data_IF_375436242119
#
_entry.id   IF_375436242119
#
_cell.length_a   1.000
_cell.length_b   1.000
_cell.length_c   1.000
_cell.angle_alpha   90.00
_cell.angle_beta   90.00
_cell.angle_gamma   90.00
#
_symmetry.space_group_name_H-M   'P 1'
#
loop_
_entity.id
_entity.type
_entity.pdbx_description
1 polymer ?
#
# COMPACT_ATOMS: atom_id res chain seq x y z
N UNK A 1 8.77 -15.13 -24.48
CA UNK A 1 7.82 -16.16 -23.57
C UNK A 1 7.61 -15.89 -22.21
N UNK A 2 6.33 -16.09 -21.69
CA UNK A 2 6.57 -15.66 -20.05
C UNK A 2 6.64 -16.78 -19.44
N UNK A 3 7.43 -17.07 -18.33
CA UNK A 3 8.01 -18.18 -17.55
C UNK A 3 6.50 -18.57 -17.15
N UNK A 4 6.31 -20.43 -17.26
CA UNK A 4 5.32 -20.96 -16.43
C UNK A 4 5.76 -21.15 -14.84
N UNK A 5 4.46 -21.20 -14.09
CA UNK A 5 4.77 -21.40 -12.71
C UNK A 5 5.87 -22.80 -12.29
N UNK A 6 5.98 -23.83 -13.33
CA UNK A 6 6.23 -24.93 -13.51
C UNK A 6 8.19 -25.02 -13.71
N UNK A 7 8.58 -23.91 -14.45
CA UNK A 7 9.66 -23.61 -14.54
C UNK A 7 10.15 -22.99 -14.05
N UNK A 8 9.50 -21.95 -12.99
CA UNK A 8 9.79 -21.10 -11.93
C UNK A 8 10.32 -22.53 -10.36
N UNK A 9 9.50 -23.67 -10.00
CA UNK A 9 9.58 -24.71 -9.15
C UNK A 9 10.80 -25.29 -9.86
N UNK A 10 11.41 -25.67 -10.89
CA UNK A 10 12.22 -26.90 -11.45
C UNK A 10 13.49 -26.05 -11.22
N UNK A 11 13.86 -24.13 -11.53
CA UNK A 11 14.62 -23.66 -11.85
C UNK A 11 15.45 -23.16 -10.12
N UNK A 12 13.98 -22.73 -9.47
CA UNK A 12 14.77 -22.40 -8.21
C UNK A 12 14.86 -23.37 -6.96
N UNK A 13 14.18 -24.71 -7.45
CA UNK A 13 14.42 -26.12 -6.39
C UNK A 13 13.37 -25.83 -5.71
N UNK A 14 12.17 -25.24 -6.09
CA UNK A 14 11.18 -25.19 -4.99
C UNK A 14 9.79 -26.65 -4.94
N UNK A 15 9.75 -27.31 -3.58
CA UNK A 15 8.67 -27.76 -3.42
C UNK A 15 7.79 -27.28 -2.81
N UNK A 16 6.96 -28.45 -2.71
CA UNK A 16 5.48 -28.56 -2.04
C UNK A 16 4.68 -27.51 -2.22
N UNK A 17 4.46 -26.87 -3.28
CA UNK A 17 3.52 -25.33 -3.49
C UNK A 17 2.15 -25.73 -2.89
N UNK A 18 1.50 -24.49 -2.43
CA UNK A 18 0.37 -24.36 -2.02
C UNK A 18 -0.29 -23.65 -2.21
N UNK A 19 -1.45 -22.83 -3.00
CA UNK A 19 -1.42 -21.71 -3.30
C UNK A 19 -2.24 -21.39 -2.29
N UNK A 20 -2.08 -19.84 -1.92
CA UNK A 20 -2.53 -19.27 -0.79
C UNK A 20 -3.04 -17.94 -0.87
N UNK A 21 -2.99 -17.34 -1.76
CA UNK A 21 -3.72 -16.36 -2.47
C UNK A 21 -3.54 -15.73 -4.00
N UNK A 22 -4.36 -15.27 -4.73
CA UNK A 22 -5.06 -15.12 -6.02
C UNK A 22 -5.21 -13.80 -6.14
N UNK A 23 -4.89 -13.16 -7.41
CA UNK A 23 -5.65 -11.57 -7.40
C UNK A 23 -5.27 -11.49 -8.81
N UNK A 24 -5.94 -10.51 -9.44
CA UNK A 24 -6.05 -9.58 -10.81
C UNK A 24 -4.88 -9.62 -10.70
N UNK A 25 -3.40 -9.11 -10.08
CA UNK A 25 -2.10 -8.79 -10.42
C UNK A 25 -1.39 -10.19 -10.37
N UNK A 26 -1.53 -11.08 -9.73
CA UNK A 26 -0.11 -12.32 -9.11
C UNK A 26 -1.28 -13.41 -8.54
N UNK A 27 -0.58 -14.74 -8.52
CA UNK A 27 -0.82 -15.79 -7.86
C UNK A 27 -0.06 -15.56 -6.41
N UNK A 28 0.24 -15.85 -5.37
CA UNK A 28 0.99 -16.60 -4.07
C UNK A 28 1.11 -17.99 -3.90
N UNK A 29 1.91 -18.29 -3.93
CA UNK A 29 2.29 -19.95 -3.22
C UNK A 29 2.83 -20.33 -2.03
N UNK A 30 2.89 -20.57 -1.07
CA UNK A 30 3.78 -20.81 -0.08
C UNK A 30 4.53 -22.33 -0.67
N UNK A 31 5.67 -22.76 -0.36
CA UNK A 31 6.71 -23.03 -0.98
C UNK A 31 7.89 -23.60 -0.50
N UNK A 32 8.78 -24.98 -0.17
CA UNK A 32 9.69 -24.81 -0.02
C UNK A 32 11.00 -24.81 -0.26
N UNK A 33 11.96 -24.11 0.07
CA UNK A 33 13.25 -23.47 -0.93
C UNK A 33 14.49 -23.90 0.24
N UNK A 34 15.42 -23.82 -0.73
CA UNK A 34 16.65 -24.32 0.17
C UNK A 34 16.67 -23.59 1.59
N UNK A 35 16.47 -22.44 1.61
CA UNK A 35 16.29 -21.48 3.06
C UNK A 35 14.86 -21.47 3.92
N UNK A 36 14.32 -23.03 3.34
CA UNK A 36 13.50 -23.23 4.28
C UNK A 36 11.82 -22.09 3.45
N UNK A 37 10.79 -22.35 4.14
CA UNK A 37 9.50 -21.79 4.01
C UNK A 37 10.02 -20.83 3.20
N UNK A 38 9.19 -20.37 2.15
CA UNK A 38 8.90 -19.13 1.44
C UNK A 38 7.74 -18.75 0.57
N UNK A 39 7.35 -17.37 0.08
CA UNK A 39 6.38 -17.21 -0.72
C UNK A 39 7.03 -16.91 -2.37
N UNK A 40 6.48 -17.47 -3.14
CA UNK A 40 6.77 -17.50 -4.17
C UNK A 40 5.15 -16.67 -4.82
N UNK A 41 5.33 -15.26 -5.25
CA UNK A 41 4.84 -14.61 -5.87
C UNK A 41 5.23 -14.47 -7.68
N UNK A 42 4.12 -14.87 -8.32
CA UNK A 42 3.57 -14.95 -9.74
C UNK A 42 2.94 -13.85 -10.02
N UNK A 43 3.62 -12.87 -10.86
CA UNK A 43 3.00 -11.85 -11.47
C UNK A 43 1.91 -12.56 -12.70
N UNK A 44 0.82 -11.75 -13.37
CA UNK A 44 0.27 -11.69 -14.76
C UNK A 44 0.89 -11.16 -16.14
N UNK A 45 1.77 -9.92 -15.11
CA UNK A 45 2.51 -9.19 -16.30
C UNK A 45 3.76 -9.94 -16.77
N UNK A 46 4.56 -9.32 -17.68
CA UNK A 46 5.48 -9.93 -17.64
C UNK A 46 7.03 -9.44 -16.88
N UNK A 47 6.37 -7.74 -16.49
CA UNK A 47 7.50 -6.98 -15.97
C UNK A 47 7.31 -6.79 -14.71
N UNK A 48 6.32 -7.61 -13.79
CA UNK A 48 5.67 -7.38 -12.52
C UNK A 48 4.72 -6.58 -12.51
N UNK A 49 4.31 -5.35 -13.79
CA UNK A 49 3.61 -4.25 -13.66
C UNK A 49 3.68 -3.26 -12.92
N UNK A 50 3.56 -2.39 -11.72
CA UNK A 50 3.31 -1.28 -10.89
C UNK A 50 3.87 -2.04 -9.74
N UNK A 51 4.76 -2.92 -9.69
CA UNK A 51 4.96 -3.62 -8.21
C UNK A 51 6.81 -3.97 -8.86
N UNK A 52 6.90 -4.36 -9.82
CA UNK A 52 8.28 -4.21 -10.20
C UNK A 52 9.39 -3.08 -9.19
N UNK A 53 9.72 -1.60 -9.20
CA UNK A 53 10.09 -0.54 -8.18
C UNK A 53 10.12 -1.20 -6.74
N UNK A 54 8.81 -2.07 -6.07
CA UNK A 54 8.65 -2.24 -4.63
C UNK A 54 9.47 -3.25 -4.44
N UNK A 55 9.98 -4.29 -5.54
CA UNK A 55 10.95 -5.40 -4.76
C UNK A 55 12.48 -5.05 -4.47
N UNK A 56 12.76 -3.58 -5.71
CA UNK A 56 14.19 -3.12 -5.12
C UNK A 56 14.26 -2.66 -3.94
N UNK A 57 12.68 -2.13 -3.31
CA UNK A 57 12.65 -1.11 -2.66
C UNK A 57 12.98 -1.98 -0.95
N UNK A 58 12.06 -2.99 -1.33
CA UNK A 58 12.09 -4.38 -0.30
C UNK A 58 13.47 -5.00 0.02
N UNK A 59 14.81 -4.92 -1.06
CA UNK A 59 15.73 -5.42 -0.60
C UNK A 59 16.53 -4.41 0.20
N UNK A 60 16.16 -2.95 -0.44
CA UNK A 60 16.83 -1.93 0.58
C UNK A 60 16.54 -1.70 2.00
N UNK A 61 15.30 -2.23 1.98
CA UNK A 61 14.68 -1.88 3.51
C UNK A 61 14.67 -3.38 4.76
N UNK A 62 15.81 -4.49 3.63
CA UNK A 62 15.19 -5.88 4.91
C UNK A 62 15.94 -5.44 6.01
N UNK A 63 16.86 -4.69 6.28
CA UNK A 63 17.18 -4.40 7.92
C UNK A 63 16.63 -3.56 8.34
N UNK A 64 15.44 -3.10 7.57
CA UNK A 64 14.80 -2.18 8.55
C UNK A 64 13.05 -2.74 8.49
N UNK A 65 13.21 -4.22 8.57
CA UNK A 65 11.88 -4.47 8.72
C UNK A 65 11.10 -4.96 7.47
N UNK A 66 11.57 -4.47 6.28
CA UNK A 66 11.08 -5.62 5.14
C UNK A 66 11.20 -6.90 5.30
N UNK A 67 10.04 -7.35 3.95
CA UNK A 67 10.80 -9.03 4.06
C UNK A 67 12.01 -9.12 3.12
N UNK A 68 12.45 -10.50 3.51
CA UNK A 68 13.54 -10.76 2.66
C UNK A 68 13.63 -11.27 1.55
N UNK A 69 13.77 -10.45 0.16
CA UNK A 69 13.80 -11.36 -1.36
C UNK A 69 14.55 -12.04 -1.72
N UNK A 70 14.44 -13.56 -1.76
CA UNK A 70 15.43 -14.43 -1.89
C UNK A 70 15.60 -14.71 -3.33
N UNK A 71 14.89 -14.34 -4.60
CA UNK A 71 15.31 -14.53 -4.97
C UNK A 71 14.21 -13.73 -6.46
N UNK A 72 15.05 -13.35 -7.57
CA UNK A 72 13.59 -12.76 -8.46
C UNK A 72 14.21 -12.63 -9.61
N UNK A 73 13.48 -12.60 -10.94
CA UNK A 73 13.07 -12.78 -12.04
C UNK A 73 12.26 -12.57 -12.70
N UNK A 74 11.90 -11.74 -13.76
CA UNK A 74 11.32 -11.07 -14.42
C UNK A 74 10.03 -10.54 -14.01
N UNK A 75 9.27 -11.70 -13.82
CA UNK A 75 7.45 -11.94 -13.34
C UNK A 75 7.34 -12.47 -11.69
N UNK A 76 8.24 -13.16 -11.15
CA UNK A 76 8.76 -13.14 -10.13
C UNK A 76 9.57 -13.59 -9.54
N UNK A 77 9.05 -13.63 -7.91
CA UNK A 77 9.58 -13.14 -6.99
C UNK A 77 9.60 -13.94 -6.08
N UNK A 78 10.49 -14.43 -5.17
CA UNK A 78 10.73 -15.31 -3.87
C UNK A 78 11.04 -14.73 -2.79
N UNK A 79 10.41 -14.66 -1.32
CA UNK A 79 10.29 -13.86 -0.30
C UNK A 79 10.27 -15.15 0.34
N UNK A 80 11.01 -14.75 1.75
CA UNK A 80 10.88 -15.93 3.10
C UNK A 80 9.74 -15.66 3.27
N UNK A 81 9.18 -16.62 4.01
CA UNK A 81 7.54 -16.96 3.83
C UNK A 81 7.89 -15.95 5.30
N UNK A 82 6.47 -15.54 5.72
CA UNK A 82 6.09 -14.74 7.39
C UNK A 82 5.00 -15.80 7.92
N UNK A 83 5.92 -15.88 9.25
CA UNK A 83 5.05 -16.49 9.78
C UNK A 83 4.10 -15.54 10.89
N UNK A 84 2.62 -15.24 11.21
CA UNK A 84 2.13 -14.77 11.84
C UNK A 84 0.98 -14.02 12.01
N UNK A 85 0.09 -13.57 12.44
CA UNK A 85 -1.06 -12.51 12.09
C UNK A 85 -0.59 -11.16 11.04
N UNK A 86 -1.19 -10.75 10.30
CA UNK A 86 -1.54 -9.32 10.07
C UNK A 86 -1.47 -8.58 11.11
N UNK A 87 -0.98 -7.29 10.90
CA UNK A 87 -1.92 -6.10 11.85
C UNK A 87 -3.26 -6.33 11.44
N UNK A 88 -3.39 -6.38 10.21
CA UNK A 88 -5.17 -6.16 10.08
C UNK A 88 -5.82 -7.46 11.28
N UNK A 89 -5.59 -8.25 10.74
CA UNK A 89 -5.98 -9.68 11.67
C UNK A 89 -5.90 -9.14 13.07
N UNK A 90 -5.15 -8.74 13.67
CA UNK A 90 -5.16 -7.94 14.98
C UNK A 90 -6.02 -7.34 15.71
N UNK A 91 -6.02 -6.18 14.38
CA UNK A 91 -7.74 -4.91 14.41
C UNK A 91 -8.76 -5.96 14.56
N UNK A 92 -8.67 -6.58 13.51
CA UNK A 92 -10.19 -8.00 13.72
C UNK A 92 -10.30 -8.59 14.61
N UNK A 93 -9.29 -8.91 15.41
CA UNK A 93 -8.86 -9.60 17.04
C UNK A 93 -9.57 -8.56 18.48
N UNK A 94 -9.88 -7.05 17.64
CA UNK A 94 -10.32 -6.54 18.77
C UNK A 94 -9.22 -5.70 19.70
N UNK A 95 -8.18 -5.38 18.40
CA UNK A 95 -7.18 -4.57 18.84
C UNK A 95 -6.74 -4.09 18.02
N UNK A 96 -7.50 -2.58 17.19
CA UNK A 96 -6.98 -1.84 16.39
C UNK A 96 -5.80 -0.81 16.60
N UNK A 97 -5.99 -0.23 18.28
CA UNK A 97 -4.90 0.27 18.57
C UNK A 97 -3.41 0.09 18.88
N UNK A 98 -3.33 -1.44 19.05
CA UNK A 98 -1.86 -2.10 19.06
C UNK A 98 -1.50 -2.39 17.11
N UNK A 99 -2.59 -2.38 16.71
CA UNK A 99 -2.29 -2.10 15.04
C UNK A 99 -1.79 -1.24 14.53
N UNK A 100 -2.22 -0.07 15.24
CA UNK A 100 -1.83 1.68 14.64
C UNK A 100 -0.94 1.82 15.41
N UNK A 101 -0.59 1.49 16.59
CA UNK A 101 0.80 1.67 17.16
C UNK A 101 1.96 1.07 16.71
N UNK A 102 1.96 0.01 16.39
CA UNK A 102 2.64 -1.30 15.28
C UNK A 102 3.34 -1.03 14.01
N UNK A 103 2.25 -0.14 13.44
CA UNK A 103 2.35 0.10 12.13
C UNK A 103 3.15 1.48 12.10
N UNK A 104 2.68 2.59 13.23
CA UNK A 104 3.35 3.53 13.22
C UNK A 104 4.85 3.53 13.54
N UNK A 105 5.25 2.66 14.45
CA UNK A 105 6.44 2.02 14.65
C UNK A 105 7.73 1.73 13.45
N UNK A 106 6.79 1.22 12.95
CA UNK A 106 7.00 0.32 11.23
C UNK A 106 7.32 1.57 10.81
N UNK A 107 6.90 2.43 10.28
CA UNK A 107 7.40 3.11 9.27
C UNK A 107 8.16 4.32 9.88
N UNK A 108 8.70 4.22 11.13
CA UNK A 108 9.63 5.22 11.60
C UNK A 108 10.57 4.40 11.60
N UNK A 109 10.34 3.24 11.31
CA UNK A 109 11.94 1.98 11.52
C UNK A 109 12.43 2.02 9.95
N UNK A 110 11.08 2.45 8.85
CA UNK A 110 11.52 1.84 7.43
C UNK A 110 12.35 3.61 6.81
N UNK A 111 11.52 4.92 7.29
CA UNK A 111 12.00 6.07 7.10
C UNK A 111 13.25 6.51 7.68
N UNK A 112 13.49 6.09 9.21
CA UNK A 112 14.81 6.81 10.18
C UNK A 112 16.07 6.44 9.81
N UNK A 113 16.44 6.42 8.54
CA UNK A 113 17.81 6.33 7.66
C UNK A 113 17.37 6.98 6.42
N UNK A 114 18.46 7.79 6.31
CA UNK A 114 18.46 7.75 4.54
C UNK A 114 18.62 6.96 3.67
N UNK A 115 17.22 6.64 2.82
CA UNK A 115 17.70 5.67 2.10
C UNK A 115 18.46 5.57 0.99
N UNK A 116 19.60 4.65 0.38
CA UNK A 116 20.22 4.77 -0.78
C UNK A 116 19.45 4.97 -2.16
N UNK A 117 19.66 5.53 -2.90
CA UNK A 117 19.04 5.84 -4.27
C UNK A 117 18.28 4.43 -4.90
N UNK A 118 17.23 4.39 -4.47
CA UNK A 118 16.41 3.12 -5.60
C UNK A 118 15.93 3.59 -7.22
N UNK A 119 16.63 3.24 -7.32
CA UNK A 119 16.18 3.57 -9.02
C UNK A 119 14.54 2.92 -9.53
N UNK A 120 14.26 3.55 -10.07
CA UNK A 120 12.92 3.01 -10.82
C UNK A 120 11.69 3.36 -9.97
N UNK A 121 11.96 3.76 -8.67
CA UNK A 121 10.83 4.21 -8.05
C UNK A 121 9.79 5.23 -9.22
N UNK A 122 8.49 4.86 -8.93
CA UNK A 122 7.30 5.41 -9.61
C UNK A 122 7.09 6.75 -9.02
N UNK A 123 6.97 8.21 -9.51
CA UNK A 123 7.08 9.34 -8.86
C UNK A 123 5.31 9.39 -8.97
N UNK A 124 5.12 10.43 -7.45
CA UNK A 124 3.34 10.16 -7.20
C UNK A 124 2.78 10.97 -8.61
N UNK A 125 3.32 12.12 -9.26
CA UNK A 125 3.02 12.14 -9.95
C UNK A 125 1.85 11.29 -11.34
N UNK A 126 2.70 10.46 -11.51
CA UNK A 126 3.01 9.51 -12.02
C UNK A 126 1.56 8.11 -11.68
N UNK A 127 1.63 8.31 -10.48
CA UNK A 127 0.32 7.46 -9.72
C UNK A 127 -0.57 7.74 -9.81
N UNK A 128 -0.92 9.31 -9.37
CA UNK A 128 -2.20 9.74 -9.47
C UNK A 128 -2.10 10.28 -11.07
N UNK A 129 -1.83 10.33 -11.97
CA UNK A 129 -2.40 10.46 -12.95
C UNK A 129 -3.82 10.04 -13.47
N UNK A 130 -4.22 8.89 -13.08
CA UNK A 130 -5.60 8.28 -13.37
C UNK A 130 -6.69 9.39 -12.95
N UNK A 131 -6.23 9.73 -11.65
CA UNK A 131 -7.29 10.58 -11.08
C UNK A 131 -7.37 12.06 -11.40
N UNK A 132 -6.63 12.53 -12.12
CA UNK A 132 -6.36 13.64 -13.15
C UNK A 132 -7.29 13.27 -14.37
N UNK A 133 -7.75 12.09 -14.92
CA UNK A 133 -8.04 11.73 -16.12
C UNK A 133 -9.12 11.37 -16.03
N UNK A 134 -9.89 11.30 -14.52
CA UNK A 134 -11.24 10.68 -14.18
C UNK A 134 -12.67 11.36 -14.94
N UNK A 135 -13.58 10.68 -15.36
CA UNK A 135 -14.99 10.56 -15.94
C UNK A 135 -15.85 10.56 -15.09
N UNK A 136 -17.36 11.05 -15.32
CA UNK A 136 -18.16 10.74 -14.75
C UNK A 136 -19.58 10.36 -15.43
N UNK A 137 -20.31 9.10 -15.01
CA UNK A 137 -21.04 8.73 -15.51
C UNK A 137 -22.53 9.82 -15.46
N UNK A 138 -23.39 10.28 -16.22
CA UNK A 138 -24.59 11.03 -15.93
C UNK A 138 -25.69 10.26 -14.75
N UNK A 139 -25.69 9.21 -14.38
CA UNK A 139 -25.92 8.79 -13.60
C UNK A 139 -25.18 9.37 -11.55
N UNK A 140 -23.90 9.92 -12.33
CA UNK A 140 -23.03 9.85 -10.78
C UNK A 140 -23.82 10.74 -10.09
N UNK A 141 -24.04 10.50 -9.04
CA UNK A 141 -24.29 11.61 -7.52
C UNK A 141 -24.08 12.93 -7.74
N UNK A 142 -24.62 13.88 -7.93
CA UNK A 142 -24.04 15.33 -7.54
C UNK A 142 -22.60 15.32 -6.33
N UNK A 143 -22.77 15.05 -4.95
CA UNK A 143 -22.22 15.08 -3.99
C UNK A 143 -20.95 14.50 -4.54
N UNK A 144 -20.98 12.73 -4.69
CA UNK A 144 -19.73 12.40 -5.16
C UNK A 144 -18.80 13.01 -6.53
N UNK A 145 -19.59 13.40 -7.04
CA UNK A 145 -18.78 14.34 -8.64
C UNK A 145 -18.15 15.47 -7.81
N UNK A 146 -18.91 16.22 -6.66
CA UNK A 146 -18.41 17.38 -6.02
C UNK A 146 -16.99 16.93 -5.48
N UNK A 147 -16.96 16.13 -4.59
CA UNK A 147 -16.01 15.23 -3.84
C UNK A 147 -14.73 15.12 -4.25
N UNK A 148 -14.97 14.35 -5.87
CA UNK A 148 -14.04 13.49 -6.65
C UNK A 148 -13.11 15.07 -7.09
N UNK A 149 -14.03 16.04 -7.76
CA UNK A 149 -13.42 17.21 -8.18
C UNK A 149 -12.07 18.11 -6.91
N UNK A 150 -12.59 18.48 -5.51
CA UNK A 150 -12.37 18.78 -4.95
C UNK A 150 -10.91 18.08 -4.34
N UNK A 151 -11.31 16.62 -3.83
CA UNK A 151 -9.74 15.84 -4.02
C UNK A 151 -8.55 16.11 -5.56
N UNK A 152 -9.37 16.40 -6.64
CA UNK A 152 -8.66 16.37 -7.85
C UNK A 152 -7.44 17.64 -7.79
N UNK A 153 -8.14 18.55 -7.33
CA UNK A 153 -7.63 19.89 -6.99
C UNK A 153 -7.05 19.67 -6.08
N UNK A 154 -7.14 19.58 -4.91
CA UNK A 154 -6.28 19.15 -3.41
C UNK A 154 -5.18 18.43 -3.65
N UNK A 155 -5.29 17.13 -4.72
CA UNK A 155 -3.95 16.37 -5.48
C UNK A 155 -3.37 16.96 -6.56
N UNK A 156 -3.36 18.17 -6.92
CA UNK A 156 -2.90 18.67 -7.79
C UNK A 156 -1.70 19.82 -6.86
N UNK A 157 -2.44 20.49 -6.27
CA UNK A 157 -1.59 21.20 -5.03
C UNK A 157 -0.48 20.44 -4.16
N UNK A 158 -1.10 19.40 -3.70
CA UNK A 158 -0.33 18.39 -2.78
C UNK A 158 1.18 18.08 -4.04
N UNK A 159 1.12 17.58 -4.92
CA UNK A 159 2.11 17.16 -6.10
C UNK A 159 2.69 18.45 -6.34
N UNK A 160 2.35 19.69 -6.56
CA UNK A 160 3.35 20.94 -6.79
C UNK A 160 3.77 21.26 -5.74
N UNK A 161 2.92 21.11 -4.36
CA UNK A 161 4.24 21.35 -2.91
C UNK A 161 4.48 20.63 -2.20
N UNK A 162 4.95 19.33 -2.96
CA UNK A 162 5.36 18.15 -2.22
C UNK A 162 7.29 18.37 -1.80
N UNK A 163 7.49 18.53 -0.70
CA UNK A 163 8.99 18.45 -0.05
C UNK A 163 9.95 17.53 -1.50
N UNK A 164 10.94 17.32 -0.49
CA UNK A 164 12.02 16.95 -1.66
C UNK A 164 11.59 15.00 -1.06
N UNK A 165 11.55 14.58 -2.63
CA UNK A 165 10.36 13.30 -2.69
C UNK A 165 11.69 12.29 -1.80
N UNK A 166 10.91 11.34 -1.10
CA UNK A 166 11.67 10.19 -0.56
C UNK A 166 11.44 8.66 -1.08
N UNK A 167 11.67 7.40 -0.97
CA UNK A 167 11.24 6.31 -1.44
C UNK A 167 10.50 6.13 -0.53
N UNK A 168 8.75 5.28 -0.96
CA UNK A 168 7.74 5.01 -0.51
C UNK A 168 7.53 3.94 -0.33
N UNK A 169 7.00 2.87 0.48
CA UNK A 169 6.44 1.90 0.13
C UNK A 169 5.15 1.77 -0.72
N UNK A 170 4.59 2.87 -0.37
CA UNK A 170 3.62 3.54 -1.36
C UNK A 170 1.39 2.65 -1.29
N UNK A 171 2.18 2.04 -0.44
CA UNK A 171 0.75 0.32 -0.30
C UNK A 171 1.21 0.29 1.40
N UNK A 172 1.74 0.72 2.53
CA UNK A 172 1.83 1.14 3.66
C UNK A 172 0.48 0.59 4.47
N UNK A 173 0.06 -0.32 5.20
CA UNK A 173 -1.08 -0.51 5.79
C UNK A 173 -1.67 -1.54 6.41
N UNK A 174 -2.18 -2.02 7.39
CA UNK A 174 -1.97 -2.74 8.35
C UNK A 174 -1.79 -4.27 8.34
N UNK A 175 -3.00 -4.84 6.70
CA UNK A 175 -2.77 -5.97 5.76
C UNK A 175 -1.76 -6.34 5.52
N UNK A 176 -0.36 -5.52 5.21
CA UNK A 176 0.56 -5.08 4.49
C UNK A 176 1.52 -5.83 5.38
N UNK A 177 1.87 -6.08 6.88
CA UNK A 177 2.45 -5.90 7.65
C UNK A 177 2.10 -7.35 8.60
N UNK A 178 2.81 -8.28 8.55
CA UNK A 178 3.14 -9.54 9.61
C UNK A 178 3.52 -9.24 10.60
N UNK A 179 3.08 -9.53 12.02
CA UNK A 179 3.74 -9.81 13.07
C UNK A 179 4.27 -11.23 13.44
N UNK A 180 5.64 -10.98 12.97
CA UNK A 180 6.44 -12.41 13.35
C UNK A 180 7.27 -12.18 14.54
N UNK A 181 7.73 -13.80 15.26
CA UNK A 181 8.36 -13.92 16.41
C UNK A 181 9.43 -12.36 16.34
N UNK A 182 10.53 -12.35 15.10
CA UNK A 182 11.09 -11.49 15.17
C UNK A 182 10.63 -9.88 14.97
N UNK A 183 9.45 -9.47 15.47
CA UNK A 183 8.86 -8.54 14.78
C UNK A 183 8.42 -8.32 14.02
N UNK A 184 7.45 -6.97 13.33
CA UNK A 184 6.90 -6.93 11.97
C UNK A 184 7.61 -6.73 10.69
N UNK A 185 7.20 -7.11 10.02
CA UNK A 185 7.63 -7.74 8.55
C UNK A 185 6.98 -6.97 7.77
N UNK A 186 7.40 -6.20 7.19
CA UNK A 186 6.26 -5.38 5.59
C UNK A 186 7.13 -5.97 4.18
N UNK A 187 5.94 -6.16 3.93
CA UNK A 187 5.80 -7.03 2.06
C UNK A 187 4.88 -6.06 1.34
N UNK A 188 4.55 -6.52 0.14
CA UNK A 188 3.97 -5.88 -0.87
C UNK A 188 4.33 -4.67 -1.38
N UNK A 189 5.30 -4.01 -1.16
CA UNK A 189 5.79 -2.51 -1.57
C UNK A 189 5.90 -2.37 -3.21
N UNK A 190 4.77 -1.07 -3.37
CA UNK A 190 4.69 -0.19 -4.95
C UNK A 190 6.36 0.20 -5.38
N UNK A 191 7.07 0.59 -4.61
CA UNK A 191 7.97 1.34 -5.01
C UNK A 191 7.94 2.80 -5.58
N UNK A 192 6.82 3.56 -4.68
CA UNK A 192 6.89 4.97 -5.17
C UNK A 192 8.26 5.97 -4.90
N UNK A 193 7.88 7.12 -5.11
CA UNK A 193 8.94 8.35 -4.98
C UNK A 193 8.06 9.30 -4.83
N UNK A 194 7.92 10.45 -3.56
CA UNK A 194 7.33 11.79 -3.48
C UNK A 194 7.14 11.94 -2.25
N UNK A 195 5.83 12.70 -1.61
CA UNK A 195 5.87 13.56 -0.61
C UNK A 195 6.21 12.27 0.89
N UNK A 196 6.77 12.06 1.85
CA UNK A 196 6.29 11.57 2.95
C UNK A 196 5.36 11.37 3.74
N UNK A 197 4.50 12.43 3.60
CA UNK A 197 3.21 12.55 3.73
C UNK A 197 2.15 11.47 3.07
N UNK A 198 2.58 11.10 2.18
CA UNK A 198 1.54 10.13 1.37
C UNK A 198 2.26 8.39 2.06
N UNK A 199 3.01 8.34 2.76
CA UNK A 199 3.54 7.03 3.15
C UNK A 199 2.05 6.10 4.15
N UNK A 200 1.75 6.81 4.93
CA UNK A 200 0.61 6.29 5.68
C UNK A 200 -0.87 6.77 5.58
N UNK A 201 -0.92 7.75 4.22
CA UNK A 201 -2.33 8.13 3.61
C UNK A 201 -3.28 6.85 3.55
N UNK A 202 -3.06 5.90 2.84
CA UNK A 202 -3.63 4.68 2.64
C UNK A 202 -3.72 4.12 4.04
N UNK A 203 -3.52 3.89 5.18
CA UNK A 203 -3.76 3.00 5.93
C UNK A 203 -4.83 3.79 6.75
N UNK A 204 -5.50 4.61 6.55
CA UNK A 204 -6.33 5.38 7.78
C UNK A 204 -7.96 4.73 6.43
N UNK A 205 -8.01 3.97 5.43
CA UNK A 205 -8.73 3.23 4.56
C UNK A 205 -8.50 1.73 5.33
N UNK A 206 -8.15 1.70 5.92
CA UNK A 206 -7.54 0.17 6.64
C UNK A 206 -8.01 -0.54 7.65
N UNK A 207 -7.77 -1.61 8.46
CA UNK A 207 -7.81 -2.64 7.55
C UNK A 207 -8.99 -3.09 6.89
N UNK A 208 -8.41 -3.88 6.03
CA UNK A 208 -10.43 -4.51 5.29
C UNK A 208 -10.81 -4.64 6.26
N UNK A 209 -12.31 -4.69 5.42
CA UNK A 209 -13.53 -5.45 6.24
C UNK A 209 -13.85 -4.90 7.73
N UNK A 210 -13.28 -4.02 7.75
CA UNK A 210 -13.84 -2.85 9.23
C UNK A 210 -14.47 -1.51 8.92
N UNK A 211 -14.88 -1.79 8.14
CA UNK A 211 -16.08 -0.82 7.70
C UNK A 211 -16.09 0.43 8.65
N UNK A 212 -16.80 0.26 9.60
CA UNK A 212 -17.47 1.30 10.49
C UNK A 212 -16.22 1.48 11.34
N UNK A 213 -15.19 1.09 11.77
CA UNK A 213 -13.81 1.04 12.55
C UNK A 213 -12.97 2.60 11.52
N UNK A 214 -13.08 2.09 10.12
CA UNK A 214 -11.91 2.98 9.34
C UNK A 214 -12.91 4.93 8.96
N UNK A 215 -13.84 4.72 9.56
CA UNK A 215 -15.18 5.88 9.48
C UNK A 215 -15.66 6.39 11.14
N UNK A 216 -14.99 5.56 12.15
CA UNK A 216 -15.09 6.24 13.47
C UNK A 216 -14.72 7.63 13.69
N UNK A 217 -14.17 8.66 13.75
CA UNK A 217 -13.89 9.44 14.02
C UNK A 217 -12.56 9.35 15.20
N UNK A 218 -12.89 9.24 16.15
CA UNK A 218 -12.03 8.47 16.78
C UNK A 218 -10.95 7.80 16.54
N UNK A 219 -11.35 6.61 15.89
CA UNK A 219 -10.30 6.41 15.23
C UNK A 219 -9.37 6.73 14.23
N UNK A 220 -10.03 7.83 13.45
CA UNK A 220 -9.26 8.59 12.67
C UNK A 220 -8.56 9.47 13.24
N UNK A 221 -8.79 10.38 13.87
CA UNK A 221 -8.26 10.91 14.79
C UNK A 221 -6.97 10.24 15.55
N UNK A 222 -7.13 9.30 16.24
CA UNK A 222 -6.32 8.01 16.82
C UNK A 222 -4.78 7.80 15.79
N UNK A 223 -5.46 7.74 14.85
CA UNK A 223 -4.48 7.28 13.46
C UNK A 223 -3.68 8.88 13.15
N UNK A 224 -4.55 9.81 12.74
CA UNK A 224 -3.88 10.77 12.11
C UNK A 224 -2.75 11.33 13.18
N UNK A 225 -3.32 10.98 14.91
CA UNK A 225 -2.73 11.81 15.48
C UNK A 225 -0.51 10.44 15.55
N UNK A 226 -1.32 9.72 15.68
CA UNK A 226 0.35 8.87 16.02
C UNK A 226 0.64 8.42 14.90
N UNK A 227 0.43 8.85 13.29
CA UNK A 227 1.13 8.74 12.33
C UNK A 227 2.10 10.30 11.62
N UNK A 228 1.18 11.19 12.67
CA UNK A 228 1.78 12.35 12.08
C UNK A 228 2.66 12.93 12.94
N UNK A 229 2.80 12.16 13.97
CA UNK A 229 3.93 12.42 15.34
C UNK A 229 5.01 11.45 14.64
N UNK A 230 4.58 9.93 14.30
CA UNK A 230 6.08 9.19 13.96
C UNK A 230 6.32 9.41 12.85
N UNK A 231 6.48 9.73 11.51
CA UNK A 231 6.19 10.30 10.39
C UNK A 231 7.20 12.09 10.52
N UNK A 232 6.91 13.02 11.57
CA UNK A 232 7.09 13.82 11.92
C UNK A 232 6.49 14.86 10.86
N UNK A 233 5.15 14.85 10.00
CA UNK A 233 4.61 15.40 9.19
C UNK A 233 3.58 16.19 10.12
N UNK A 234 2.78 17.17 8.84
CA UNK A 234 1.80 17.61 9.24
C UNK A 234 0.02 16.83 9.04
N UNK A 235 -0.82 17.05 10.61
CA UNK A 235 -2.18 16.19 10.31
C UNK A 235 -2.95 16.39 9.24
N UNK A 236 -2.68 17.67 8.96
CA UNK A 236 -3.85 18.18 7.63
C UNK A 236 -3.17 17.57 6.32
N UNK A 237 -1.54 18.14 6.17
CA UNK A 237 -1.08 17.24 4.69
C UNK A 237 -1.50 15.79 4.61
N UNK A 238 -1.05 15.03 5.87
CA UNK A 238 -1.64 13.70 5.78
C UNK A 238 -3.22 13.32 5.68
N UNK A 239 -4.21 13.99 6.35
CA UNK A 239 -5.19 13.54 5.77
C UNK A 239 -5.64 14.34 4.43
N UNK A 240 -5.03 15.22 4.13
CA UNK A 240 -4.97 15.72 2.52
C UNK A 240 -4.83 14.81 1.22
N UNK A 241 -3.90 14.02 2.12
CA UNK A 241 -3.15 12.88 1.35
C UNK A 241 -3.91 11.55 1.37
N UNK A 242 -4.70 11.39 2.36
CA UNK A 242 -5.79 10.07 2.23
C UNK A 242 -7.17 10.50 1.67
N UNK A 243 -7.50 11.78 1.91
CA UNK A 243 -8.90 12.09 0.71
C UNK A 243 -8.67 12.06 -0.56
N UNK A 244 -7.44 12.19 -0.98
CA UNK A 244 -6.75 12.03 -2.45
C UNK A 244 -6.58 10.57 -2.93
N UNK A 245 -5.93 10.10 -2.00
CA UNK A 245 -6.06 8.39 -1.98
C UNK A 245 -6.80 7.95 -2.32
N UNK A 246 -8.18 8.41 -1.18
CA UNK A 246 -8.98 7.71 -1.37
C UNK A 246 -10.38 7.71 -2.65
N UNK A 247 -10.09 9.00 -3.15
CA UNK A 247 -10.59 9.56 -4.62
C UNK A 247 -9.43 8.74 -5.59
N UNK A 248 -8.05 8.84 -5.93
CA UNK A 248 -7.47 7.53 -6.60
C UNK A 248 -8.67 5.96 -7.06
N UNK A 249 -8.41 5.61 -5.36
CA UNK A 249 -8.81 4.02 -5.02
C UNK A 249 -10.52 4.12 -6.01
N UNK A 250 -11.06 5.43 -5.87
CA UNK A 250 -12.22 5.13 -6.44
C UNK A 250 -12.22 5.38 -8.13
N UNK A 251 -11.60 6.12 -9.03
CA UNK A 251 -10.82 6.21 -9.88
C UNK A 251 -10.72 4.80 -10.32
N UNK A 252 -10.13 3.80 -9.49
CA UNK A 252 -8.93 2.52 -10.25
C UNK A 252 -10.46 1.21 -10.41
N UNK A 253 -11.60 1.50 -9.03
CA UNK A 253 -12.69 0.82 -9.05
C UNK A 253 -13.79 1.04 -10.56
N UNK A 254 -13.13 2.10 -10.94
CA UNK A 254 -14.70 3.08 -11.68
C UNK A 254 -15.02 1.81 -12.83
N UNK A 255 -13.80 1.54 -13.26
CA UNK A 255 -13.32 1.11 -14.42
C UNK A 255 -14.13 1.78 -16.11
N UNK A 256 -13.28 2.70 -15.67
CA UNK A 256 -13.87 3.99 -17.15
C UNK A 256 -14.36 5.58 -16.28
N UNK A 257 -15.83 5.60 -16.19
CA UNK A 257 -16.73 6.45 -16.30
C UNK A 257 -17.26 6.40 -14.28
N UNK A 258 -16.91 7.33 -13.51
CA UNK A 258 -17.56 7.29 -11.86
C UNK A 258 -19.18 7.11 -12.33
N UNK A 259 -19.69 6.50 -11.32
CA UNK A 259 -21.03 6.28 -11.26
C UNK A 259 -21.67 6.52 -9.85
N UNK A 260 -20.75 5.53 -9.05
CA UNK A 260 -20.98 5.08 -7.47
C UNK A 260 -19.78 4.72 -6.89
N UNK A 261 -19.53 4.50 -5.63
CA UNK A 261 -18.98 3.69 -5.09
C UNK A 261 -18.82 3.65 -3.49
N UNK A 262 -18.24 2.74 -2.99
CA UNK A 262 -18.51 2.67 -1.31
C UNK A 262 -18.05 3.22 -0.21
N UNK A 263 -16.90 3.96 -0.86
CA UNK A 263 -16.03 4.73 0.23
C UNK A 263 -16.45 6.04 -0.10
N UNK A 264 -17.56 6.48 -1.04
CA UNK A 264 -17.57 7.80 -1.00
C UNK A 264 -17.72 8.85 -0.16
N UNK A 265 -18.74 8.30 0.61
CA UNK A 265 -18.23 8.60 2.41
C UNK A 265 -17.53 8.91 2.88
N UNK A 266 -16.39 7.59 3.03
CA UNK A 266 -15.11 7.95 3.88
C UNK A 266 -14.30 8.93 3.08
N UNK A 267 -14.49 9.43 1.65
CA UNK A 267 -13.59 10.49 0.82
C UNK A 267 -14.27 11.79 1.21
N UNK A 268 -15.29 11.83 1.99
CA UNK A 268 -16.39 13.10 2.23
C UNK A 268 -15.56 13.23 3.55
N UNK A 269 -15.42 12.37 4.61
CA UNK A 269 -15.13 12.49 5.89
C UNK A 269 -13.87 13.14 5.42
N UNK A 270 -12.65 12.43 4.98
CA UNK A 270 -11.38 12.82 4.82
C UNK A 270 -11.36 14.51 4.30
N UNK A 271 -12.23 14.76 3.14
CA UNK A 271 -12.35 16.19 2.98
C UNK A 271 -12.20 16.82 3.50
N UNK A 272 -13.44 16.80 4.27
CA UNK A 272 -14.21 17.59 5.98
C UNK A 272 -13.26 17.71 7.27
N UNK A 273 -12.00 16.40 7.21
CA UNK A 273 -11.22 16.72 8.27
C UNK A 273 -10.26 17.54 7.48
N UNK A 274 -10.00 17.46 6.46
CA UNK A 274 -8.69 18.33 5.64
C UNK A 274 -8.76 19.79 5.54
N UNK A 275 -10.21 20.30 5.67
CA UNK A 275 -10.51 21.89 5.59
C UNK A 275 -9.84 22.47 6.98
#
# INVERSE_FOLDING_TARGET
MQDTFQEFLDRWELHQPELVAETAQARVWKVQSEHGPAALKLYREPDRGNEGPGTALLKTWHDRGAVRVLNEERNAVLMEWLEGPSLGDIARAGRPEDAVAILAETAVRLHGKATADVGGLKPLNQVFAPLFGCTFAPACPTLLRKDMLSATNLGQHLLISQPTPVPLHGDLHPDNIILTHNGPRVFDAKGYAGDPAFELANALRHPKGMTELVRDPRQIETCLSLYSEAMNISKKRLTQWAAVKCALSICWRSDGAIENDPEADLLRLFLDAAD
#
